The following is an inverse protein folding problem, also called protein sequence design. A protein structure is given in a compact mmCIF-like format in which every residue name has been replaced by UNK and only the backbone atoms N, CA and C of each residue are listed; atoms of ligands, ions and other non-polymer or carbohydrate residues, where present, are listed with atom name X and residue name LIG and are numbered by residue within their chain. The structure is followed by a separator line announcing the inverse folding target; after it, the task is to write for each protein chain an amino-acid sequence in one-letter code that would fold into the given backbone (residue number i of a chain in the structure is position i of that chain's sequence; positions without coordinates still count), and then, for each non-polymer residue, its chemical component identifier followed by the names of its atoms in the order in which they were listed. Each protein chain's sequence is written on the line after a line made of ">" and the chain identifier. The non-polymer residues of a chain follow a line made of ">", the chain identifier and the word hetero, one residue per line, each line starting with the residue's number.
data_IF_750696771343
#
_entry.id   IF_750696771343
#
_cell.length_a   1.000
_cell.length_b   1.000
_cell.length_c   1.000
_cell.angle_alpha   90.00
_cell.angle_beta   90.00
_cell.angle_gamma   90.00
#
_symmetry.space_group_name_H-M   'P 1'
#
loop_
_entity.id
_entity.type
_entity.pdbx_description
1 polymer ?
#
# COMPACT_ATOMS: atom_id res chain seq x y z
N UNK A 1 93.93 43.88 -7.79
CA UNK A 1 92.89 42.96 -6.98
C UNK A 1 93.51 42.81 -5.85
N UNK A 2 94.50 42.92 -5.22
CA UNK A 2 95.19 42.78 -3.82
C UNK A 2 93.98 43.63 -2.84
N UNK A 3 93.87 44.98 -3.19
CA UNK A 3 93.07 45.69 -2.39
C UNK A 3 91.95 45.38 -2.36
N UNK A 4 91.62 44.54 -2.99
CA UNK A 4 90.15 44.24 -2.78
C UNK A 4 89.81 43.20 -1.82
N UNK A 5 91.18 42.45 -1.71
CA UNK A 5 90.93 40.45 -1.22
C UNK A 5 92.15 41.75 -0.09
N UNK A 6 92.27 42.62 0.52
CA UNK A 6 92.71 43.26 2.11
C UNK A 6 91.31 43.88 2.03
N UNK A 7 90.69 44.65 1.86
CA UNK A 7 89.62 45.31 2.31
C UNK A 7 88.18 44.00 2.77
N UNK A 8 88.65 42.86 2.56
CA UNK A 8 87.40 41.92 2.78
C UNK A 8 87.54 40.85 3.97
N UNK A 9 89.45 41.36 3.88
CA UNK A 9 89.61 40.90 5.30
C UNK A 9 89.71 41.49 6.09
N UNK A 10 90.03 43.48 6.11
CA UNK A 10 89.64 44.25 6.77
C UNK A 10 88.73 43.86 8.22
N UNK A 11 88.77 44.45 9.11
CA UNK A 11 87.98 44.09 10.52
C UNK A 11 86.46 44.95 10.01
N UNK A 12 86.48 45.67 9.28
CA UNK A 12 85.18 46.40 8.80
C UNK A 12 84.70 45.57 7.57
N UNK A 13 85.15 45.20 6.63
CA UNK A 13 85.22 44.57 5.36
C UNK A 13 84.27 42.71 6.05
N UNK A 14 84.78 42.15 6.69
CA UNK A 14 84.43 40.99 8.01
C UNK A 14 83.42 41.41 8.89
N UNK A 15 83.46 42.44 9.34
CA UNK A 15 82.13 42.94 10.15
C UNK A 15 80.80 42.97 8.95
N UNK A 16 80.64 43.72 7.91
CA UNK A 16 79.55 43.68 7.30
C UNK A 16 79.62 42.33 6.30
N UNK A 17 79.85 41.38 6.20
CA UNK A 17 79.77 39.97 5.31
C UNK A 17 78.98 39.01 6.52
N UNK A 18 79.69 39.26 7.75
CA UNK A 18 78.80 38.93 9.16
C UNK A 18 77.21 39.24 9.40
N UNK A 19 77.15 40.82 9.38
CA UNK A 19 76.19 41.16 9.15
C UNK A 19 74.64 40.74 7.78
N UNK A 20 76.10 40.76 6.54
CA UNK A 20 75.02 40.54 5.14
C UNK A 20 74.48 39.06 5.74
N UNK A 21 75.41 38.12 6.30
CA UNK A 21 75.17 36.62 6.39
C UNK A 21 74.09 36.58 7.52
N UNK A 22 73.82 37.45 8.62
CA UNK A 22 72.82 37.07 9.74
C UNK A 22 71.82 37.62 9.04
N UNK A 23 71.67 38.71 8.14
CA UNK A 23 70.08 39.86 7.57
C UNK A 23 69.93 38.35 6.72
N UNK A 24 70.84 38.01 5.90
CA UNK A 24 70.16 37.15 5.21
C UNK A 24 69.29 35.49 5.92
N UNK A 25 70.53 35.25 6.99
CA UNK A 25 69.81 34.31 8.16
C UNK A 25 68.71 34.56 8.42
N UNK A 26 67.97 35.84 8.82
CA UNK A 26 66.57 36.28 9.41
C UNK A 26 66.15 36.33 8.33
N UNK A 27 66.57 36.69 6.95
CA UNK A 27 65.40 36.60 5.87
C UNK A 27 64.38 35.31 5.68
N UNK A 28 65.50 34.22 5.53
CA UNK A 28 65.34 32.46 5.31
C UNK A 28 64.91 31.93 6.63
N UNK A 29 64.78 32.64 7.56
CA UNK A 29 63.95 32.30 8.61
C UNK A 29 62.63 32.93 8.60
N UNK A 30 62.66 34.02 8.46
CA UNK A 30 61.33 34.70 8.45
C UNK A 30 60.48 34.05 7.14
N UNK A 31 61.00 33.48 6.01
CA UNK A 31 60.24 33.26 5.04
C UNK A 31 59.80 31.47 5.13
N UNK A 32 60.40 30.88 5.88
CA UNK A 32 59.85 29.35 6.06
C UNK A 32 59.24 29.28 7.28
N UNK A 33 59.01 30.15 8.21
CA UNK A 33 58.04 30.12 9.22
C UNK A 33 56.80 30.34 9.00
N UNK A 34 57.43 31.55 7.87
CA UNK A 34 55.85 32.41 7.52
C UNK A 34 54.98 30.76 6.18
N UNK A 35 55.99 30.70 5.54
CA UNK A 35 55.22 29.78 4.67
C UNK A 35 54.98 28.33 5.35
N UNK A 36 55.45 27.83 6.52
CA UNK A 36 55.20 26.97 7.25
C UNK A 36 53.36 27.28 8.10
N UNK A 37 53.73 28.63 8.42
CA UNK A 37 52.16 29.16 9.13
C UNK A 37 50.80 29.15 7.79
N UNK A 38 51.18 29.54 6.46
CA UNK A 38 50.35 29.25 5.30
C UNK A 38 50.07 28.52 5.06
N UNK A 39 50.89 27.08 4.95
CA UNK A 39 50.72 26.27 5.18
C UNK A 39 49.09 25.32 6.25
N UNK A 40 49.79 25.60 7.48
CA UNK A 40 49.00 24.88 8.38
C UNK A 40 47.47 25.76 8.10
N UNK A 41 47.57 26.98 8.31
CA UNK A 41 46.32 27.80 8.15
C UNK A 41 45.02 27.19 6.62
N UNK A 42 45.74 26.84 5.60
CA UNK A 42 45.15 26.32 4.34
C UNK A 42 44.76 24.91 5.09
N UNK A 43 45.09 24.05 5.58
CA UNK A 43 45.32 22.82 6.06
C UNK A 43 44.16 22.91 7.25
N UNK A 44 43.70 23.83 7.92
CA UNK A 44 42.69 24.21 8.83
C UNK A 44 41.78 24.46 8.44
N UNK A 45 41.62 25.69 6.99
CA UNK A 45 40.50 25.92 6.57
C UNK A 45 39.62 25.11 6.17
N UNK A 46 41.09 23.72 5.20
CA UNK A 46 40.52 22.74 4.42
C UNK A 46 39.76 21.93 5.39
N UNK A 47 40.46 21.76 6.46
CA UNK A 47 39.60 20.35 7.84
C UNK A 47 38.53 20.96 7.90
N UNK A 48 38.43 22.22 8.28
CA UNK A 48 36.88 23.02 8.85
C UNK A 48 35.70 22.51 7.71
N UNK A 49 36.46 23.16 6.47
CA UNK A 49 35.40 23.14 5.21
C UNK A 49 34.95 21.76 5.19
N UNK A 50 35.67 20.66 4.83
CA UNK A 50 35.39 19.73 5.00
C UNK A 50 34.44 18.77 6.12
N UNK A 51 34.73 19.17 7.48
CA UNK A 51 33.89 19.13 9.02
C UNK A 51 32.50 19.71 8.49
N UNK A 52 32.06 20.76 8.06
CA UNK A 52 30.93 21.26 7.39
C UNK A 52 30.02 20.96 6.45
N UNK A 53 30.92 20.12 5.58
CA UNK A 53 30.33 19.16 4.54
C UNK A 53 29.79 17.70 4.82
N UNK A 54 30.71 17.23 5.60
CA UNK A 54 30.89 16.21 6.24
C UNK A 54 29.23 16.14 7.48
N UNK A 55 29.11 17.68 7.83
CA UNK A 55 28.22 17.37 9.01
C UNK A 55 26.68 17.82 7.79
N UNK A 56 26.81 18.83 6.98
CA UNK A 56 25.92 18.95 6.14
C UNK A 56 25.38 17.70 5.57
N UNK A 57 25.90 16.77 4.96
CA UNK A 57 25.92 15.47 4.59
C UNK A 57 24.93 14.56 5.41
N UNK A 58 25.69 14.53 6.79
CA UNK A 58 25.04 13.60 7.83
C UNK A 58 23.48 14.16 8.17
N UNK A 59 23.71 15.85 7.94
CA UNK A 59 21.96 15.92 8.31
C UNK A 59 20.84 15.64 7.34
N UNK A 60 21.21 15.89 6.15
CA UNK A 60 20.75 15.51 5.04
C UNK A 60 19.78 13.96 4.75
N UNK A 61 21.28 13.31 4.90
CA UNK A 61 20.98 11.70 5.36
C UNK A 61 19.87 11.50 6.26
N UNK A 62 19.99 11.76 7.43
CA UNK A 62 19.15 11.91 8.53
C UNK A 62 17.75 12.33 8.18
N UNK A 63 17.51 13.75 7.19
CA UNK A 63 16.22 13.80 6.93
C UNK A 63 15.37 13.39 5.88
N UNK A 64 16.63 12.88 4.95
CA UNK A 64 15.92 12.08 4.00
C UNK A 64 15.73 10.65 4.62
N UNK A 65 16.48 9.57 5.36
CA UNK A 65 15.79 8.79 6.11
C UNK A 65 14.53 8.68 6.65
N UNK A 66 14.46 9.78 7.36
CA UNK A 66 13.05 10.65 8.03
C UNK A 66 11.61 10.26 6.79
N UNK A 67 12.07 11.22 6.41
CA UNK A 67 11.27 11.45 5.00
C UNK A 67 11.27 9.75 4.31
N UNK A 68 12.25 9.10 3.97
CA UNK A 68 11.74 7.53 3.61
C UNK A 68 10.83 7.05 4.39
N UNK A 69 10.86 6.71 5.97
CA UNK A 69 10.41 6.51 6.86
C UNK A 69 8.87 6.79 6.78
N UNK A 70 8.53 7.55 7.06
CA UNK A 70 7.62 8.64 7.15
C UNK A 70 6.62 7.93 5.41
N UNK A 71 7.15 8.35 4.91
CA UNK A 71 6.41 8.12 3.19
C UNK A 71 5.91 6.27 3.35
N UNK A 72 7.14 5.23 3.67
CA UNK A 72 6.57 3.82 3.66
C UNK A 72 5.49 3.95 4.89
N UNK A 73 5.64 4.64 6.05
CA UNK A 73 4.58 4.51 7.15
C UNK A 73 3.16 4.79 6.74
N UNK A 74 3.30 5.61 5.75
CA UNK A 74 2.38 6.33 5.18
C UNK A 74 1.19 4.90 3.93
N UNK A 75 2.21 4.43 3.24
CA UNK A 75 1.98 4.17 2.10
C UNK A 75 1.34 2.27 3.15
N UNK A 76 1.99 1.84 4.07
CA UNK A 76 1.28 1.01 4.99
C UNK A 76 0.11 1.16 5.09
N UNK A 77 -0.27 2.39 5.79
CA UNK A 77 -1.61 2.60 6.36
C UNK A 77 -2.72 2.43 5.10
N UNK A 78 -2.52 3.62 4.00
CA UNK A 78 -3.26 3.49 3.07
C UNK A 78 -3.51 1.92 2.85
N UNK A 79 -2.17 1.43 2.21
CA UNK A 79 -2.99 0.02 2.27
C UNK A 79 -3.54 -0.72 3.34
N UNK A 80 -3.71 -0.75 4.56
CA UNK A 80 -4.29 -1.56 5.85
C UNK A 80 -5.55 -0.62 5.25
N UNK A 81 -5.68 0.25 5.30
CA UNK A 81 -7.39 1.10 5.36
C UNK A 81 -7.80 0.60 3.43
N UNK A 82 -7.36 0.26 2.14
CA UNK A 82 -7.88 -0.54 1.44
C UNK A 82 -8.21 -1.40 1.48
N UNK A 83 -7.63 -2.34 2.56
CA UNK A 83 -7.60 -4.20 2.58
C UNK A 83 -8.68 -3.81 3.51
N UNK A 84 -9.19 -3.12 4.32
CA UNK A 84 -9.79 -2.86 5.52
C UNK A 84 -11.49 -2.80 4.72
N UNK A 85 -11.13 -1.43 3.70
CA UNK A 85 -12.58 -1.18 3.10
C UNK A 85 -13.09 -2.64 1.94
N UNK A 86 -12.06 -2.89 1.24
CA UNK A 86 -12.49 -4.40 0.73
C UNK A 86 -13.04 -5.63 1.62
N UNK A 87 -12.54 -5.75 2.40
CA UNK A 87 -12.73 -6.59 3.26
C UNK A 87 -14.20 -6.69 3.62
N UNK A 88 -14.45 -5.64 4.08
CA UNK A 88 -16.09 -4.50 4.44
C UNK A 88 -16.83 -4.79 3.47
N UNK A 89 -16.43 -3.98 2.19
CA UNK A 89 -17.37 -4.75 0.91
C UNK A 89 -17.96 -6.21 0.64
N UNK A 90 -16.67 -7.26 0.54
CA UNK A 90 -16.90 -8.49 0.45
C UNK A 90 -17.61 -9.31 1.54
N UNK A 91 -17.81 -9.00 2.75
CA UNK A 91 -18.59 -9.34 4.24
C UNK A 91 -19.75 -8.59 4.54
N UNK A 92 -20.14 -7.55 3.33
CA UNK A 92 -20.97 -6.93 3.78
C UNK A 92 -22.16 -7.89 2.21
N UNK A 93 -21.82 -7.73 1.16
CA UNK A 93 -22.19 -8.96 0.17
C UNK A 93 -22.14 -9.98 0.70
N UNK A 94 -21.79 -10.71 1.47
CA UNK A 94 -21.77 -12.08 2.18
C UNK A 94 -23.01 -12.23 2.85
N UNK A 95 -23.09 -11.10 4.09
CA UNK A 95 -23.82 -10.60 4.63
C UNK A 95 -25.52 -10.89 4.19
N UNK A 96 -26.14 -10.17 2.94
CA UNK A 96 -26.92 -9.99 1.59
C UNK A 96 -26.94 -11.60 1.69
N UNK A 97 -26.23 -12.40 1.52
CA UNK A 97 -26.76 -13.71 1.06
C UNK A 97 -27.07 -14.51 1.83
N UNK A 98 -26.70 -14.17 3.35
CA UNK A 98 -26.75 -15.37 4.21
C UNK A 98 -27.74 -14.27 5.53
N UNK A 99 -27.98 -13.19 5.40
CA UNK A 99 -28.84 -12.70 6.07
C UNK A 99 -30.28 -12.10 5.86
N UNK A 100 -30.43 -12.32 4.95
CA UNK A 100 -31.34 -11.95 3.76
C UNK A 100 -32.34 -13.23 3.74
N UNK A 101 -31.94 -14.02 4.04
CA UNK A 101 -32.50 -15.66 3.71
C UNK A 101 -33.20 -16.14 5.31
N UNK A 102 -33.89 -15.21 6.43
CA UNK A 102 -34.46 -15.85 7.36
C UNK A 102 -36.03 -15.92 7.35
N UNK A 103 -36.35 -15.21 5.93
CA UNK A 103 -37.71 -15.54 6.40
C UNK A 103 -37.91 -17.20 5.13
N UNK A 104 -37.03 -17.56 4.14
CA UNK A 104 -37.01 -18.27 3.10
C UNK A 104 -36.07 -19.74 3.68
N UNK A 105 -36.07 -19.85 4.99
CA UNK A 105 -35.36 -21.13 5.68
C UNK A 105 -36.71 -22.36 5.58
N UNK A 106 -36.17 -23.15 4.80
CA UNK A 106 -36.97 -24.36 4.61
C UNK A 106 -38.41 -24.43 4.08
N UNK A 107 -38.58 -23.15 3.28
CA UNK A 107 -39.62 -23.34 2.34
C UNK A 107 -38.95 -24.33 0.94
N UNK A 108 -39.08 -25.68 1.53
CA UNK A 108 -40.22 -26.51 1.34
C UNK A 108 -41.51 -25.90 2.12
N UNK A 109 -42.20 -25.28 1.00
CA UNK A 109 -43.20 -24.43 2.23
C UNK A 109 -44.15 -25.39 2.31
N UNK A 110 -44.57 -25.09 3.96
CA UNK A 110 -45.23 -26.01 4.47
C UNK A 110 -46.79 -25.37 4.49
N UNK A 111 -47.33 -25.94 3.33
CA UNK A 111 -48.62 -25.75 2.97
C UNK A 111 -49.17 -25.91 4.16
N UNK A 112 -50.02 -24.82 4.75
CA UNK A 112 -50.92 -24.80 5.73
C UNK A 112 -52.25 -25.65 5.22
N UNK A 113 -51.80 -26.91 6.30
CA UNK A 113 -52.59 -27.82 5.94
C UNK A 113 -54.18 -27.44 6.40
N UNK A 114 -54.51 -26.15 6.45
CA UNK A 114 -55.65 -25.70 7.42
C UNK A 114 -56.09 -23.64 6.84
N UNK A 115 -55.62 -23.69 5.36
CA UNK A 115 -56.69 -22.26 4.65
C UNK A 115 -56.72 -22.92 3.35
N UNK A 116 -58.19 -21.92 3.33
CA UNK A 116 -58.65 -22.23 2.11
C UNK A 116 -58.00 -21.29 0.76
N UNK A 117 -56.57 -20.98 0.66
CA UNK A 117 -56.46 -19.97 -0.14
C UNK A 117 -55.75 -21.01 -1.51
N UNK A 118 -56.16 -20.55 -2.60
CA UNK A 118 -55.40 -20.97 -3.94
C UNK A 118 -53.83 -21.80 -3.52
N UNK A 119 -53.74 -22.73 -3.41
CA UNK A 119 -52.16 -23.24 -3.61
C UNK A 119 -51.18 -22.29 -4.78
N UNK A 120 -51.55 -22.06 -5.96
CA UNK A 120 -51.10 -20.62 -6.36
C UNK A 120 -50.73 -19.37 -6.16
N UNK A 121 -51.25 -18.87 -4.94
CA UNK A 121 -51.25 -17.54 -4.82
C UNK A 121 -49.87 -17.76 -3.66
N UNK A 122 -49.87 -18.42 -2.62
CA UNK A 122 -48.99 -19.10 -1.56
C UNK A 122 -47.09 -18.71 -2.70
N UNK A 123 -47.40 -19.44 -3.84
CA UNK A 123 -46.39 -19.44 -4.79
C UNK A 123 -46.01 -18.86 -5.15
N UNK A 124 -46.92 -17.25 -5.69
CA UNK A 124 -46.97 -16.24 -6.49
C UNK A 124 -46.05 -15.10 -5.25
N UNK A 125 -46.25 -15.26 -3.78
CA UNK A 125 -45.74 -14.60 -2.81
C UNK A 125 -44.26 -14.99 -2.69
N UNK A 126 -44.07 -16.72 -2.87
CA UNK A 126 -42.98 -16.93 -2.91
C UNK A 126 -41.83 -16.39 -4.29
N UNK A 127 -42.71 -17.00 -5.27
CA UNK A 127 -41.47 -16.00 -6.50
C UNK A 127 -41.65 -14.33 -6.32
N UNK A 128 -42.60 -13.48 -5.99
CA UNK A 128 -41.91 -12.46 -5.02
C UNK A 128 -40.88 -12.14 -4.49
N UNK A 129 -41.02 -12.71 -3.13
CA UNK A 129 -39.71 -12.88 -2.16
C UNK A 129 -38.43 -13.01 -3.10
N UNK A 130 -38.46 -14.29 -3.98
CA UNK A 130 -37.68 -14.51 -4.81
C UNK A 130 -37.05 -13.54 -5.88
N UNK A 131 -37.58 -12.86 -6.09
CA UNK A 131 -37.27 -12.00 -7.55
C UNK A 131 -36.54 -10.68 -6.39
N UNK A 132 -37.42 -10.11 -5.24
CA UNK A 132 -36.71 -9.53 -4.31
C UNK A 132 -35.24 -9.85 -3.87
N UNK A 133 -35.47 -10.86 -3.08
CA UNK A 133 -33.46 -11.27 -2.57
C UNK A 133 -32.43 -11.70 -3.89
N UNK A 134 -33.23 -12.11 -5.15
CA UNK A 134 -32.38 -12.07 -6.53
C UNK A 134 -31.57 -10.48 -6.77
N UNK A 135 -32.77 -9.56 -6.50
CA UNK A 135 -32.46 -8.44 -6.80
C UNK A 135 -31.56 -7.68 -5.77
N UNK A 136 -31.64 -8.22 -4.58
CA UNK A 136 -30.69 -7.67 -3.47
C UNK A 136 -29.31 -7.89 -3.51
N UNK A 137 -29.14 -9.50 -3.90
CA UNK A 137 -27.99 -9.77 -4.14
C UNK A 137 -27.12 -9.64 -5.24
N UNK A 138 -27.42 -8.64 -6.40
CA UNK A 138 -27.10 -8.51 -7.48
C UNK A 138 -26.77 -7.07 -7.28
N UNK A 139 -27.89 -6.24 -6.67
CA UNK A 139 -26.67 -5.12 -6.11
C UNK A 139 -25.93 -5.07 -4.84
N UNK A 140 -25.71 -5.75 -3.91
CA UNK A 140 -24.15 -6.15 -3.65
C UNK A 140 -23.57 -6.79 -4.16
N UNK A 141 -23.72 -7.78 -5.29
CA UNK A 141 -22.63 -8.02 -5.52
C UNK A 141 -21.81 -6.80 -6.95
N UNK A 142 -22.66 -6.44 -7.42
CA UNK A 142 -22.51 -5.03 -7.88
C UNK A 142 -21.26 -4.11 -7.29
N UNK A 143 -21.49 -3.69 -5.81
CA UNK A 143 -20.98 -2.60 -5.07
C UNK A 143 -19.75 -3.54 -4.84
N UNK A 144 -19.63 -4.97 -4.31
CA UNK A 144 -18.66 -5.18 -4.11
C UNK A 144 -17.71 -5.48 -5.06
N UNK A 145 -18.05 -5.80 -6.60
CA UNK A 145 -17.20 -5.23 -7.33
C UNK A 145 -16.75 -4.46 -7.75
N UNK A 146 -17.14 -3.28 -7.41
CA UNK A 146 -16.80 -1.80 -7.70
C UNK A 146 -15.59 -1.79 -6.92
N UNK A 147 -15.98 -1.72 -5.18
CA UNK A 147 -15.17 -1.76 -3.66
C UNK A 147 -13.94 -2.60 -4.31
N UNK A 148 -14.06 -3.83 -4.91
CA UNK A 148 -12.47 -4.47 -4.96
C UNK A 148 -11.48 -4.47 -5.95
N UNK A 149 -10.57 -4.18 -5.32
CA UNK A 149 -9.66 -4.28 -6.52
C UNK A 149 -8.55 -5.48 -6.51
N UNK A 150 -8.79 -6.66 -5.70
CA UNK A 150 -8.35 -7.87 -5.98
C UNK A 150 -8.99 -8.42 -6.94
N UNK A 151 -7.78 -8.95 -7.85
CA UNK A 151 -8.37 -9.51 -9.06
C UNK A 151 -9.33 -11.30 -9.11
N UNK A 152 -8.37 -11.87 -8.02
CA UNK A 152 -9.09 -12.90 -7.95
C UNK A 152 -10.27 -13.18 -6.95
N UNK A 153 -10.32 -12.01 -6.01
CA UNK A 153 -11.64 -11.48 -5.23
C UNK A 153 -12.99 -11.59 -6.46
N UNK A 154 -12.30 -10.21 -7.07
CA UNK A 154 -13.13 -9.51 -8.11
C UNK A 154 -13.56 -11.22 -9.28
N UNK A 155 -12.74 -11.89 -10.04
CA UNK A 155 -13.16 -13.14 -10.34
C UNK A 155 -14.24 -13.88 -9.75
N UNK A 156 -14.14 -14.29 -8.28
CA UNK A 156 -14.98 -14.95 -7.75
C UNK A 156 -16.31 -14.03 -7.32
N UNK A 157 -15.91 -12.97 -7.30
CA UNK A 157 -17.96 -12.42 -7.08
C UNK A 157 -18.69 -12.27 -8.19
N UNK A 158 -17.64 -12.15 -9.84
CA UNK A 158 -18.29 -12.34 -11.03
C UNK A 158 -18.79 -13.76 -11.24
N UNK A 159 -17.85 -14.60 -10.77
CA UNK A 159 -18.62 -16.44 -11.27
C UNK A 159 -19.76 -16.17 -9.87
N UNK A 160 -19.90 -15.58 -8.82
CA UNK A 160 -20.86 -15.85 -8.11
C UNK A 160 -22.29 -14.93 -8.78
N UNK A 161 -22.00 -13.60 -9.52
CA UNK A 161 -22.89 -13.03 -10.59
C UNK A 161 -23.67 -13.93 -11.53
N UNK A 162 -22.76 -14.44 -11.69
CA UNK A 162 -22.85 -15.33 -12.92
C UNK A 162 -23.96 -16.88 -12.60
N UNK A 163 -23.48 -17.19 -11.90
CA UNK A 163 -24.51 -18.32 -11.69
C UNK A 163 -25.86 -17.50 -11.09
N UNK A 164 -25.69 -16.61 -10.24
CA UNK A 164 -27.13 -16.25 -9.55
C UNK A 164 -28.09 -15.40 -10.46
N UNK A 165 -27.11 -15.45 -11.43
CA UNK A 165 -28.29 -15.02 -13.08
C UNK A 165 -28.82 -16.20 -13.63
N UNK A 166 -27.97 -16.87 -13.57
CA UNK A 166 -28.05 -18.43 -14.33
C UNK A 166 -29.33 -18.98 -13.57
N UNK A 167 -29.40 -18.89 -12.24
CA UNK A 167 -30.07 -19.67 -11.42
C UNK A 167 -31.85 -18.67 -11.38
N UNK A 168 -31.72 -17.56 -11.52
CA UNK A 168 -32.80 -16.92 -11.88
C UNK A 168 -33.39 -16.35 -13.08
N UNK A 169 -32.81 -16.62 -13.96
CA UNK A 169 -33.20 -16.35 -15.24
C UNK A 169 -34.94 -16.17 -15.82
N UNK A 170 -35.25 -17.92 -15.23
CA UNK A 170 -36.35 -18.11 -15.65
C UNK A 170 -37.47 -17.35 -15.27
N UNK A 171 -37.47 -17.10 -13.47
CA UNK A 171 -38.30 -16.84 -12.88
C UNK A 171 -37.99 -14.51 -13.27
N UNK A 172 -37.31 -14.06 -13.54
CA UNK A 172 -37.40 -12.84 -14.47
C UNK A 172 -38.11 -12.81 -15.59
N UNK A 173 -37.71 -14.15 -17.06
CA UNK A 173 -38.90 -14.34 -17.43
C UNK A 173 -40.07 -14.48 -17.37
N UNK A 174 -40.56 -15.37 -16.60
CA UNK A 174 -41.58 -15.29 -15.48
C UNK A 174 -42.55 -14.17 -15.03
N UNK A 175 -41.29 -13.63 -14.31
CA UNK A 175 -42.05 -11.83 -14.24
C UNK A 175 -42.18 -11.46 -15.09
N UNK A 176 -42.22 -11.48 -16.37
CA UNK A 176 -42.45 -10.52 -17.82
C UNK A 176 -43.73 -11.24 -18.59
N UNK A 177 -44.06 -12.55 -18.30
CA UNK A 177 -45.51 -13.30 -18.50
C UNK A 177 -46.34 -13.23 -17.44
N UNK A 178 -46.59 -12.67 -16.28
CA UNK A 178 -47.51 -12.57 -15.44
C UNK A 178 -47.09 -13.14 -13.73
N UNK A 179 -47.80 -12.98 -13.27
CA UNK A 179 -47.89 -13.23 -11.58
C UNK A 179 -48.09 -14.84 -11.83
N UNK A 180 -48.88 -15.32 -12.64
CA UNK A 180 -49.62 -16.49 -12.53
C UNK A 180 -47.82 -17.40 -12.80
N UNK A 181 -47.36 -17.02 -13.78
CA UNK A 181 -46.09 -17.72 -14.53
C UNK A 181 -45.05 -17.73 -13.57
N UNK A 182 -44.73 -16.59 -12.60
CA UNK A 182 -44.11 -16.85 -11.26
C UNK A 182 -44.33 -17.49 -9.74
N UNK A 183 -45.46 -17.62 -9.73
CA UNK A 183 -46.38 -18.56 -8.88
C UNK A 183 -45.32 -20.22 -9.58
N UNK A 184 -46.06 -20.62 -11.00
CA UNK A 184 -45.33 -21.52 -11.33
C UNK A 184 -43.58 -21.92 -11.32
N UNK A 185 -42.82 -20.92 -11.99
CA UNK A 185 -41.37 -21.00 -11.73
C UNK A 185 -41.05 -21.03 -10.15
N UNK A 186 -41.65 -20.02 -9.24
CA UNK A 186 -41.22 -20.22 -7.75
C UNK A 186 -41.64 -21.81 -6.95
N UNK A 187 -42.20 -22.55 -7.42
CA UNK A 187 -42.46 -23.89 -6.74
C UNK A 187 -41.47 -24.89 -6.89
N UNK A 188 -40.50 -25.07 -8.17
CA UNK A 188 -39.67 -25.89 -7.94
C UNK A 188 -38.31 -25.08 -7.67
N UNK A 189 -38.56 -23.92 -7.56
CA UNK A 189 -37.07 -23.20 -7.34
C UNK A 189 -36.42 -22.61 -5.94
N UNK A 190 -35.70 -23.04 -5.33
CA UNK A 190 -34.56 -22.95 -4.26
C UNK A 190 -34.30 -21.45 -4.18
N UNK A 191 -34.10 -20.38 -2.86
CA UNK A 191 -33.39 -19.26 -3.01
C UNK A 191 -32.29 -19.57 -3.28
N UNK A 192 -31.20 -20.67 -2.64
CA UNK A 192 -30.57 -20.71 -3.41
C UNK A 192 -29.67 -21.96 -3.61
N UNK A 193 -29.87 -21.89 -5.41
CA UNK A 193 -29.20 -23.11 -5.96
C UNK A 193 -27.87 -24.04 -5.42
N UNK A 194 -27.56 -24.74 -5.87
CA UNK A 194 -26.07 -25.50 -6.13
C UNK A 194 -24.49 -24.92 -6.32
N UNK A 195 -25.24 -24.33 -8.06
CA UNK A 195 -24.06 -23.04 -8.19
C UNK A 195 -23.98 -21.90 -7.43
N UNK A 196 -25.04 -21.10 -7.19
CA UNK A 196 -24.89 -20.09 -5.96
C UNK A 196 -24.22 -20.68 -4.86
N UNK A 197 -24.40 -21.79 -4.42
CA UNK A 197 -24.13 -22.03 -3.37
C UNK A 197 -22.62 -22.47 -3.26
N UNK A 198 -22.01 -23.25 -4.55
CA UNK A 198 -20.51 -23.32 -4.45
C UNK A 198 -19.93 -21.68 -4.80
N UNK A 199 -20.42 -21.25 -5.66
CA UNK A 199 -19.71 -19.73 -6.15
C UNK A 199 -20.00 -19.00 -5.09
N UNK A 200 -20.62 -18.86 -3.85
CA UNK A 200 -20.38 -18.52 -2.32
C UNK A 200 -19.47 -19.13 -1.50
N UNK A 201 -19.37 -20.42 -1.63
CA UNK A 201 -18.29 -20.98 -0.86
C UNK A 201 -16.88 -20.30 -1.46
N UNK A 202 -16.65 -20.77 -2.83
CA UNK A 202 -15.81 -20.29 -3.79
C UNK A 202 -15.20 -18.79 -3.17
N UNK A 203 -16.39 -17.71 -3.14
CA UNK A 203 -15.73 -16.35 -2.65
C UNK A 203 -15.12 -16.24 -1.46
N UNK A 204 -15.72 -16.68 -0.08
CA UNK A 204 -15.80 -16.68 0.72
C UNK A 204 -14.12 -17.35 1.00
N UNK A 205 -13.85 -18.60 -0.02
CA UNK A 205 -12.44 -18.98 0.90
C UNK A 205 -11.50 -17.95 -0.05
N UNK A 206 -11.73 -17.83 -1.33
CA UNK A 206 -10.66 -16.23 -1.78
C UNK A 206 -10.41 -15.18 -0.86
N UNK A 207 -11.58 -14.64 -0.62
CA UNK A 207 -11.43 -13.68 0.35
C UNK A 207 -10.82 -14.09 1.71
N UNK A 208 -11.43 -15.10 2.06
CA UNK A 208 -10.18 -15.44 3.59
C UNK A 208 -9.18 -15.60 3.14
N UNK A 209 -8.72 -16.33 1.88
CA UNK A 209 -7.39 -16.17 1.89
C UNK A 209 -6.31 -14.98 1.71
N UNK A 210 -7.28 -14.66 0.75
CA UNK A 210 -6.78 -13.11 -0.13
C UNK A 210 -6.73 -12.05 0.95
N UNK A 211 -7.32 -11.72 1.95
CA UNK A 211 -8.04 -10.97 3.04
C UNK A 211 -7.25 -10.80 4.59
N UNK A 212 -6.79 -12.22 4.71
CA UNK A 212 -6.24 -12.63 5.95
C UNK A 212 -5.24 -12.90 6.21
N UNK A 213 -4.39 -12.79 4.89
CA UNK A 213 -3.02 -12.63 5.02
C UNK A 213 -2.70 -11.49 4.59
N UNK A 214 -2.40 -10.30 5.94
CA UNK A 214 -2.03 -9.72 5.77
C UNK A 214 -0.66 -9.62 5.67
N UNK A 215 0.36 -9.09 4.55
CA UNK A 215 1.38 -9.53 4.28
C UNK A 215 2.10 -9.19 5.49
N UNK A 216 2.89 -9.94 6.15
CA UNK A 216 3.89 -9.72 6.73
C UNK A 216 5.08 -9.33 5.87
N UNK A 217 5.47 -8.24 6.12
CA UNK A 217 6.49 -7.76 5.05
C UNK A 217 7.89 -8.38 5.25
N UNK A 218 8.35 -9.57 4.76
CA UNK A 218 9.44 -10.97 4.47
C UNK A 218 10.56 -10.04 4.57
N UNK A 219 10.80 -8.98 5.09
CA UNK A 219 11.35 -8.30 5.68
C UNK A 219 12.04 -7.51 6.77
N UNK A 220 11.55 -8.58 7.19
CA UNK A 220 11.75 -8.44 9.37
C UNK A 220 12.47 -9.86 9.84
N UNK A 221 13.43 -10.59 8.17
CA UNK A 221 14.10 -10.96 8.80
C UNK A 221 15.54 -10.85 8.87
N UNK A 222 16.32 -10.22 8.35
CA UNK A 222 17.52 -9.51 8.07
C UNK A 222 18.26 -8.45 8.71
N UNK A 223 17.89 -8.48 10.18
CA UNK A 223 18.52 -7.90 10.54
C UNK A 223 19.39 -8.33 12.28
#
# INVERSE_FOLDING_TARGET
>A
MEAFFSWFTSQSGVSLLVALVALVGVLVTTWWNNRAADKRRRADQAAADQRRKDDQAAEDARRKADDDRRERERREQLRREDWTRQRRAVADCISVVKEEFPPLGNLRVGIPTDQDVSELDIYIDKGTELLSFYRAIVRALNVAELEVSNAQVKMAIRHLMDSTNEEYRELLDAERRGQGEVGVVAMEMNAIGPKMEDSLRKLVNVASHEFLDIPRDKNDKDN
#
